data_IF_386941227651
#
_entry.id   IF_386941227651
#
_cell.length_a   1.000
_cell.length_b   1.000
_cell.length_c   1.000
_cell.angle_alpha   90.00
_cell.angle_beta   90.00
_cell.angle_gamma   90.00
#
_symmetry.space_group_name_H-M   'P 1'
#
loop_
_entity.id
_entity.type
_entity.pdbx_description
1 polymer ?
#
# COMPACT_ATOMS: atom_id res chain seq x y z
N UNK A 1 -17.19 -63.23 2.00
CA UNK A 1 -16.86 -61.92 2.66
C UNK A 1 -15.57 -61.54 2.07
N UNK A 2 -15.78 -60.49 1.09
CA UNK A 2 -15.00 -59.15 0.85
C UNK A 2 -15.61 -58.84 -0.85
N UNK A 3 -16.73 -58.27 -0.79
CA UNK A 3 -17.29 -57.67 -1.71
C UNK A 3 -18.20 -56.38 -1.35
N UNK A 4 -17.85 -55.63 -0.30
CA UNK A 4 -18.26 -54.46 0.15
C UNK A 4 -17.76 -53.32 0.64
N UNK A 5 -16.34 -53.16 -0.46
CA UNK A 5 -15.36 -52.34 0.12
C UNK A 5 -14.83 -51.46 -0.96
N UNK A 6 -15.61 -51.35 -2.37
CA UNK A 6 -15.66 -50.82 -3.43
C UNK A 6 -16.27 -49.63 -4.18
N UNK A 7 -17.07 -49.40 -3.40
CA UNK A 7 -18.49 -48.49 -3.72
C UNK A 7 -18.37 -47.14 -3.02
N UNK A 8 -16.80 -46.57 -1.91
CA UNK A 8 -17.29 -45.48 -1.69
C UNK A 8 -15.97 -44.68 -2.01
N UNK A 9 -15.34 -44.83 -3.49
CA UNK A 9 -14.14 -43.64 -4.00
C UNK A 9 -15.95 -43.01 -5.13
N UNK A 10 -16.15 -42.51 -4.33
CA UNK A 10 -17.19 -41.01 -5.07
C UNK A 10 -16.43 -40.24 -5.03
N UNK A 11 -15.70 -39.57 -6.50
CA UNK A 11 -15.26 -39.23 -6.75
C UNK A 11 -15.77 -37.75 -6.29
N UNK A 12 -14.99 -37.14 -5.09
CA UNK A 12 -15.21 -35.65 -4.99
C UNK A 12 -14.41 -34.73 -6.35
N UNK A 13 -15.04 -34.59 -6.89
CA UNK A 13 -14.96 -33.59 -8.31
C UNK A 13 -14.39 -32.44 -7.59
N UNK A 14 -12.67 -32.46 -6.76
CA UNK A 14 -11.91 -31.24 -6.45
C UNK A 14 -12.02 -31.07 -8.05
N UNK A 15 -12.76 -29.61 -8.05
CA UNK A 15 -12.53 -28.31 -9.22
C UNK A 15 -10.69 -28.11 -9.33
N UNK A 16 -10.00 -29.12 -9.47
CA UNK A 16 -8.62 -28.74 -9.97
C UNK A 16 -8.22 -27.51 -10.32
N UNK A 17 -7.95 -25.95 -9.54
CA UNK A 17 -7.82 -24.69 -10.07
C UNK A 17 -6.79 -24.96 -10.98
N UNK A 18 -6.87 -24.63 -12.37
CA UNK A 18 -5.18 -24.81 -12.85
C UNK A 18 -4.97 -23.47 -12.85
N UNK A 19 -3.92 -22.93 -12.77
CA UNK A 19 -2.95 -22.01 -12.24
C UNK A 19 -2.58 -21.30 -13.76
N UNK A 20 -2.31 -22.35 -14.23
CA UNK A 20 -1.92 -22.19 -15.83
C UNK A 20 -3.11 -21.50 -16.27
N UNK A 21 -4.10 -22.40 -16.67
CA UNK A 21 -5.22 -21.25 -16.67
C UNK A 21 -5.88 -19.95 -17.04
N UNK A 22 -5.87 -19.98 -15.34
CA UNK A 22 -5.97 -18.31 -14.86
C UNK A 22 -4.99 -17.25 -15.20
N UNK A 23 -3.71 -18.12 -15.64
CA UNK A 23 -2.43 -17.40 -15.94
C UNK A 23 -2.90 -16.63 -17.66
N UNK A 24 -3.48 -17.77 -18.23
CA UNK A 24 -3.70 -17.33 -19.66
C UNK A 24 -4.83 -16.62 -19.46
N UNK A 25 -5.96 -16.53 -18.63
CA UNK A 25 -6.87 -15.77 -18.52
C UNK A 25 -6.48 -14.37 -18.51
N UNK A 26 -5.85 -14.13 -17.65
CA UNK A 26 -5.36 -12.83 -16.94
C UNK A 26 -4.53 -12.49 -18.12
N UNK A 27 -3.80 -12.92 -19.01
CA UNK A 27 -3.04 -12.39 -20.04
C UNK A 27 -3.76 -12.10 -21.26
N UNK A 28 -4.62 -12.95 -21.59
CA UNK A 28 -5.87 -12.28 -22.50
C UNK A 28 -6.72 -11.48 -22.33
N UNK A 29 -6.91 -10.87 -20.97
CA UNK A 29 -7.51 -9.64 -20.68
C UNK A 29 -7.00 -8.57 -20.11
N UNK A 30 -5.61 -8.66 -19.98
CA UNK A 30 -4.08 -7.52 -20.23
C UNK A 30 -5.10 -6.48 -20.33
N UNK A 31 -5.37 -6.31 -21.00
CA UNK A 31 -5.83 -4.50 -21.19
C UNK A 31 -6.76 -4.03 -21.00
N UNK A 32 -7.67 -4.85 -20.30
CA UNK A 32 -8.84 -4.68 -19.23
C UNK A 32 -8.38 -4.60 -17.91
N UNK A 33 -7.45 -4.99 -17.84
CA UNK A 33 -6.62 -5.06 -16.31
C UNK A 33 -5.97 -4.08 -16.20
N UNK A 34 -5.35 -3.30 -17.27
CA UNK A 34 -4.57 -1.87 -17.47
C UNK A 34 -5.35 -0.83 -17.46
N UNK A 35 -6.92 -1.02 -18.17
CA UNK A 35 -7.49 0.00 -18.24
C UNK A 35 -8.05 0.34 -16.62
N UNK A 36 -8.38 -0.72 -15.87
CA UNK A 36 -8.97 -0.90 -14.39
C UNK A 36 -8.03 -0.43 -13.91
N UNK A 37 -6.38 -0.52 -13.81
CA UNK A 37 -5.31 0.11 -13.16
C UNK A 37 -5.19 1.33 -13.13
N UNK A 38 -5.40 2.04 -14.75
CA UNK A 38 -5.53 3.29 -15.19
C UNK A 38 -6.67 3.76 -14.18
N UNK A 39 -8.14 3.10 -14.34
CA UNK A 39 -8.99 4.04 -14.00
C UNK A 39 -9.15 4.42 -12.45
N UNK A 40 -8.29 3.09 -11.39
CA UNK A 40 -8.10 3.26 -10.27
C UNK A 40 -7.51 4.02 -9.73
N UNK A 41 -6.55 4.43 -10.31
CA UNK A 41 -5.54 5.03 -10.19
C UNK A 41 -6.06 6.77 -10.43
N UNK A 42 -7.04 7.05 -11.14
CA UNK A 42 -7.33 8.13 -10.99
C UNK A 42 -9.20 8.42 -10.18
N UNK A 43 -9.29 7.48 -9.76
CA UNK A 43 -10.45 7.72 -9.43
C UNK A 43 -9.61 7.61 -7.70
N UNK A 44 -8.86 7.19 -6.75
CA UNK A 44 -7.80 7.29 -6.03
C UNK A 44 -7.55 8.59 -6.01
N UNK A 45 -6.42 9.06 -6.77
CA UNK A 45 -6.10 9.89 -6.52
C UNK A 45 -6.55 11.44 -6.90
N UNK A 46 -8.43 11.38 -7.39
CA UNK A 46 -9.29 12.17 -7.22
C UNK A 46 -9.47 11.88 -5.33
N UNK A 47 -10.56 11.33 -5.26
CA UNK A 47 -10.61 11.37 -4.18
C UNK A 47 -9.60 11.82 -2.80
N UNK A 48 -7.98 11.59 -3.34
CA UNK A 48 -6.65 11.74 -2.16
C UNK A 48 -6.57 13.60 -2.42
N UNK A 49 -7.03 13.67 -3.51
CA UNK A 49 -6.93 15.51 -3.87
C UNK A 49 -8.18 15.96 -3.49
N UNK A 50 -9.33 15.77 -3.32
CA UNK A 50 -10.10 16.92 -3.47
C UNK A 50 -10.97 16.40 -1.69
N UNK A 51 -10.71 14.81 -1.56
CA UNK A 51 -11.10 14.71 -0.17
C UNK A 51 -10.81 14.69 1.22
N UNK A 52 -9.50 14.11 1.12
CA UNK A 52 -8.46 14.40 2.27
C UNK A 52 -7.72 16.00 2.02
N UNK A 53 -8.02 16.20 3.64
CA UNK A 53 -7.83 17.66 4.23
C UNK A 53 -6.01 17.42 3.95
N UNK A 54 -5.27 18.11 3.56
CA UNK A 54 -3.41 18.40 3.31
C UNK A 54 -2.82 18.39 5.28
N UNK A 55 -2.27 17.73 5.70
CA UNK A 55 -1.46 17.74 6.68
C UNK A 55 0.13 18.41 6.76
N UNK A 56 0.14 19.25 7.30
CA UNK A 56 1.66 19.96 7.84
C UNK A 56 2.20 19.23 9.28
N UNK A 57 3.53 18.96 8.45
CA UNK A 57 4.52 18.52 9.74
C UNK A 57 5.09 19.07 9.95
N UNK A 58 5.42 20.02 11.28
CA UNK A 58 6.40 20.65 11.42
C UNK A 58 7.49 20.02 12.88
N UNK A 59 8.75 20.29 12.51
CA UNK A 59 9.59 19.41 13.67
C UNK A 59 10.80 20.32 14.05
N UNK A 60 10.98 20.33 15.16
CA UNK A 60 12.52 20.73 15.84
C UNK A 60 12.74 19.35 15.92
N UNK A 61 14.21 19.80 16.58
CA UNK A 61 15.08 18.87 17.19
C UNK A 61 15.98 19.27 18.57
N UNK A 62 15.84 18.48 19.59
CA UNK A 62 16.61 18.54 21.00
C UNK A 62 17.90 17.76 21.52
N UNK A 63 19.04 18.36 21.77
CA UNK A 63 20.24 17.48 21.96
C UNK A 63 20.14 16.92 23.93
N UNK A 64 20.26 15.95 24.18
CA UNK A 64 20.17 15.06 25.22
C UNK A 64 21.07 15.10 25.73
N UNK A 65 21.88 15.90 26.84
CA UNK A 65 22.94 15.59 27.33
C UNK A 65 23.16 14.67 28.96
N UNK A 66 24.21 14.21 28.78
CA UNK A 66 23.89 13.28 30.23
C UNK A 66 24.85 13.81 30.90
N UNK A 67 24.35 13.67 32.35
CA UNK A 67 25.09 14.07 33.69
C UNK A 67 26.34 13.93 34.05
N UNK A 68 26.51 12.89 33.46
CA UNK A 68 28.52 11.99 33.26
C UNK A 68 29.10 12.81 32.50
N UNK A 69 29.23 13.86 31.84
CA UNK A 69 29.69 14.08 31.04
C UNK A 69 31.27 15.14 31.46
N UNK A 70 31.93 14.01 33.08
CA UNK A 70 32.93 14.82 33.98
C UNK A 70 34.46 14.23 33.19
N UNK A 71 34.51 12.99 32.80
CA UNK A 71 35.22 12.29 32.25
C UNK A 71 35.07 11.09 31.09
N UNK A 72 36.16 11.36 30.24
CA UNK A 72 36.74 10.01 29.21
C UNK A 72 35.19 9.89 28.54
N UNK A 73 35.29 9.48 27.05
CA UNK A 73 34.26 8.94 26.27
C UNK A 73 34.55 7.54 26.81
N UNK A 74 33.79 6.82 27.29
CA UNK A 74 33.21 5.71 27.91
C UNK A 74 32.42 4.81 26.81
N UNK A 75 33.09 3.73 26.15
CA UNK A 75 31.62 2.76 25.22
C UNK A 75 30.63 2.83 26.14
N UNK A 76 30.19 2.62 26.96
CA UNK A 76 29.62 2.46 27.85
C UNK A 76 28.35 3.89 27.97
N UNK A 77 29.07 4.80 27.73
CA UNK A 77 27.84 5.93 27.41
C UNK A 77 27.37 5.81 26.24
N UNK A 78 27.28 5.16 25.43
CA UNK A 78 26.82 4.58 24.03
C UNK A 78 24.83 4.16 24.91
N UNK A 79 25.44 3.40 25.70
CA UNK A 79 23.92 2.34 26.16
C UNK A 79 23.09 3.04 27.17
N UNK A 80 23.85 4.52 27.32
CA UNK A 80 23.23 5.40 28.50
C UNK A 80 22.34 6.45 27.81
N UNK A 81 22.96 6.62 26.39
CA UNK A 81 22.53 7.61 25.74
C UNK A 81 21.12 7.07 24.73
N UNK A 82 21.26 5.64 24.71
CA UNK A 82 19.89 5.53 23.98
C UNK A 82 18.65 5.36 25.23
N UNK A 83 18.96 4.98 26.07
CA UNK A 83 18.30 4.86 27.44
C UNK A 83 17.58 5.90 27.72
N UNK A 84 18.34 7.28 27.98
CA UNK A 84 17.83 8.50 28.41
C UNK A 84 17.22 9.23 27.48
N UNK A 85 17.76 8.68 25.97
CA UNK A 85 16.41 9.69 24.94
C UNK A 85 14.99 8.54 24.85
N UNK A 86 14.70 7.33 25.17
CA UNK A 86 13.68 7.07 25.90
C UNK A 86 12.93 7.67 26.70
N UNK A 87 14.06 7.52 27.98
CA UNK A 87 12.62 8.35 29.21
C UNK A 87 12.49 10.10 28.88
N UNK A 88 13.26 10.49 28.10
CA UNK A 88 12.78 12.18 27.59
C UNK A 88 11.86 11.82 26.60
N UNK A 89 11.46 10.91 25.80
CA UNK A 89 10.62 10.61 25.16
C UNK A 89 9.24 10.75 25.81
N UNK A 90 9.45 9.87 26.67
CA UNK A 90 7.69 9.75 27.98
C UNK A 90 7.91 10.61 28.76
N UNK A 91 9.08 11.55 28.73
CA UNK A 91 8.74 12.54 29.72
C UNK A 91 7.84 13.69 29.22
N UNK A 92 8.50 13.96 27.57
CA UNK A 92 7.75 14.73 26.84
C UNK A 92 6.56 14.93 26.76
N UNK A 93 6.05 13.71 26.67
CA UNK A 93 4.42 13.21 26.29
C UNK A 93 3.51 13.24 27.69
N UNK A 94 4.17 13.83 29.19
CA UNK A 94 3.43 13.63 29.80
C UNK A 94 2.33 15.09 29.84
N UNK A 95 1.19 14.88 30.53
CA UNK A 95 0.27 15.62 30.76
C UNK A 95 0.83 17.36 31.06
N UNK A 96 1.04 17.15 32.24
CA UNK A 96 1.68 18.52 32.53
C UNK A 96 2.03 19.76 31.52
N UNK A 97 3.65 18.91 30.57
CA UNK A 97 3.84 18.86 29.74
C UNK A 97 3.10 19.56 28.33
N UNK A 98 1.91 18.65 28.29
CA UNK A 98 1.33 18.87 26.94
C UNK A 98 0.16 20.52 27.16
N UNK A 99 -0.36 20.05 28.76
CA UNK A 99 -1.24 21.01 28.97
C UNK A 99 -1.09 22.43 29.46
N UNK A 100 0.33 22.88 29.55
CA UNK A 100 1.49 23.90 29.26
C UNK A 100 1.21 24.35 27.82
N UNK A 101 1.64 23.69 26.87
CA UNK A 101 1.26 24.53 25.17
C UNK A 101 0.20 24.48 25.14
N UNK A 102 -1.09 23.30 25.44
CA UNK A 102 -2.14 24.02 25.25
C UNK A 102 -3.19 25.51 25.67
N UNK A 103 -2.26 25.65 27.23
CA UNK A 103 -3.07 26.86 27.83
C UNK A 103 -2.00 27.96 27.43
N UNK A 104 -0.87 27.66 26.94
CA UNK A 104 0.07 29.14 26.53
C UNK A 104 0.23 29.10 25.20
N UNK A 105 -0.68 28.46 24.42
CA UNK A 105 -0.76 28.67 23.20
C UNK A 105 -2.52 29.09 22.74
N UNK A 106 -3.10 29.16 23.69
CA UNK A 106 -5.03 29.17 24.16
C UNK A 106 -5.69 28.01 23.01
N UNK A 107 -5.32 26.31 22.94
CA UNK A 107 -5.41 25.94 21.78
C UNK A 107 -6.77 25.65 22.44
N UNK A 108 -8.10 24.85 21.29
CA UNK A 108 -9.36 24.64 22.01
C UNK A 108 -8.90 22.93 21.67
N UNK A 109 -8.58 22.17 22.54
CA UNK A 109 -8.04 20.89 22.01
C UNK A 109 -7.57 20.44 23.46
N UNK A 110 -8.12 19.12 23.69
CA UNK A 110 -7.58 18.41 25.27
C UNK A 110 -6.52 17.78 24.71
N UNK A 111 -5.63 17.03 26.06
CA UNK A 111 -4.33 16.55 25.63
C UNK A 111 -4.45 15.40 24.71
N UNK A 112 -5.33 14.59 25.09
CA UNK A 112 -5.56 13.15 23.96
C UNK A 112 -5.32 14.02 22.19
N UNK A 113 -5.73 14.66 22.21
CA UNK A 113 -5.66 15.31 20.77
C UNK A 113 -4.57 15.67 20.23
N UNK A 114 -3.70 16.20 21.10
CA UNK A 114 -2.68 16.99 20.88
C UNK A 114 -1.55 15.22 20.64
N UNK A 115 -1.52 15.01 21.49
CA UNK A 115 -1.16 13.34 21.73
C UNK A 115 -1.26 12.86 20.44
N UNK A 116 -2.25 12.65 19.88
CA UNK A 116 -2.26 12.05 18.40
C UNK A 116 -1.28 12.92 16.97
N UNK A 117 -1.17 13.89 17.55
CA UNK A 117 -0.75 15.05 16.60
C UNK A 117 0.95 14.90 16.82
N UNK A 118 1.61 14.49 17.75
CA UNK A 118 2.82 14.67 18.43
C UNK A 118 2.96 13.26 17.86
N UNK A 119 4.30 13.23 17.02
CA UNK A 119 5.52 11.99 17.36
C UNK A 119 6.97 12.48 17.68
N UNK A 120 7.60 11.51 18.83
CA UNK A 120 8.93 12.26 19.26
C UNK A 120 9.71 10.61 18.61
N UNK A 121 10.94 10.57 17.89
CA UNK A 121 11.73 9.70 17.14
C UNK A 121 13.10 10.18 17.98
N UNK A 122 14.07 9.41 17.77
CA UNK A 122 15.48 9.54 18.05
C UNK A 122 16.22 9.56 16.70
N UNK A 123 16.94 10.65 16.01
CA UNK A 123 17.79 10.74 14.83
C UNK A 123 19.13 9.76 15.22
N UNK A 124 18.74 8.58 14.21
CA UNK A 124 19.63 7.35 13.73
C UNK A 124 20.22 6.93 15.53
N UNK A 125 21.81 6.87 15.84
CA UNK A 125 22.32 6.20 16.67
C UNK A 125 22.23 7.39 17.75
N UNK A 126 21.73 8.67 17.62
CA UNK A 126 22.42 9.98 18.26
C UNK A 126 21.59 10.19 19.79
N UNK A 127 22.26 11.27 19.97
CA UNK A 127 21.07 11.85 21.29
C UNK A 127 20.45 13.34 20.85
N UNK A 128 20.00 13.11 19.79
CA UNK A 128 19.17 13.85 19.11
C UNK A 128 17.93 13.53 19.40
N UNK A 129 17.00 14.38 19.85
CA UNK A 129 15.46 14.01 19.79
C UNK A 129 14.80 14.87 18.43
N UNK A 130 14.08 13.95 17.65
CA UNK A 130 13.13 14.72 16.46
C UNK A 130 11.62 14.80 17.27
N UNK A 131 11.35 15.92 17.55
CA UNK A 131 9.60 16.21 17.67
C UNK A 131 8.89 16.51 16.48
N UNK A 132 7.88 16.12 16.82
CA UNK A 132 7.22 16.42 15.28
C UNK A 132 6.05 16.48 15.26
N UNK A 133 5.16 17.31 15.49
CA UNK A 133 3.59 17.69 15.28
C UNK A 133 3.04 17.87 14.16
N UNK A 134 2.04 17.40 13.77
CA UNK A 134 0.85 17.36 12.58
C UNK A 134 -0.08 17.86 12.23
N UNK A 135 -0.50 18.79 11.58
CA UNK A 135 -1.77 19.61 11.68
C UNK A 135 -2.29 20.33 10.59
N UNK A 136 -3.18 20.59 10.38
CA UNK A 136 -3.20 21.38 9.27
C UNK A 136 -3.00 22.47 8.76
N UNK A 137 -2.99 23.58 9.74
CA UNK A 137 -2.15 24.69 9.64
C UNK A 137 -1.03 24.63 9.60
N UNK A 138 0.45 25.07 9.01
CA UNK A 138 1.40 24.95 9.01
C UNK A 138 2.28 25.57 10.01
N UNK A 139 1.39 26.73 10.31
CA UNK A 139 2.10 27.64 10.82
C UNK A 139 1.87 27.50 13.09
N UNK A 140 -0.02 26.79 12.84
CA UNK A 140 0.22 26.50 14.10
C UNK A 140 0.87 25.06 14.43
N UNK A 141 1.49 23.74 13.40
CA UNK A 141 2.22 22.87 13.57
C UNK A 141 3.46 23.54 14.26
N UNK A 142 3.85 24.37 13.55
CA UNK A 142 5.26 25.39 14.23
C UNK A 142 5.53 25.69 15.29
N UNK A 143 4.40 26.72 15.94
CA UNK A 143 3.81 27.15 16.94
C UNK A 143 3.92 25.69 18.01
N UNK A 144 2.99 25.13 18.18
CA UNK A 144 2.83 23.68 19.10
C UNK A 144 4.62 22.96 19.12
N UNK A 145 4.80 22.69 17.85
CA UNK A 145 6.20 21.55 18.44
C UNK A 145 6.90 23.01 18.68
N UNK A 146 7.30 23.97 18.39
CA UNK A 146 8.28 24.86 19.07
C UNK A 146 7.92 25.03 21.00
N UNK A 147 7.21 25.58 21.22
CA UNK A 147 6.32 25.55 22.50
C UNK A 147 6.62 24.37 23.05
N UNK A 148 5.86 23.14 22.34
CA UNK A 148 6.90 22.28 23.06
C UNK A 148 7.74 21.64 23.22
N UNK A 149 8.99 22.06 22.68
CA UNK A 149 10.34 21.87 22.80
C UNK A 149 10.89 22.71 23.81
N UNK A 150 10.45 24.09 24.17
CA UNK A 150 10.54 25.04 25.14
C UNK A 150 10.21 24.79 26.41
N UNK A 151 8.74 24.40 26.61
CA UNK A 151 8.35 23.58 27.82
C UNK A 151 8.98 22.33 28.15
N UNK A 152 9.31 21.42 27.38
CA UNK A 152 10.35 20.38 27.30
C UNK A 152 11.34 20.63 28.37
N UNK A 153 12.48 21.93 27.35
CA UNK A 153 13.55 22.05 27.91
C UNK A 153 13.52 22.92 29.60
N UNK A 154 12.36 23.25 29.92
CA UNK A 154 12.04 23.95 31.10
C UNK A 154 11.91 23.14 31.96
N UNK A 155 11.08 22.11 31.97
CA UNK A 155 10.13 21.35 32.83
C UNK A 155 11.03 20.09 33.01
N UNK A 156 11.57 19.23 32.31
CA UNK A 156 11.89 17.94 31.97
C UNK A 156 13.04 17.96 33.67
N UNK A 157 14.03 18.99 32.94
CA UNK A 157 15.19 18.87 34.36
C UNK A 157 14.46 19.35 35.49
N UNK A 158 13.63 19.74 35.90
CA UNK A 158 12.68 19.97 37.16
C UNK A 158 12.33 18.28 37.94
N UNK A 159 11.77 17.92 37.10
CA UNK A 159 11.20 16.57 37.12
C UNK A 159 12.18 15.80 37.61
N UNK A 160 13.35 15.86 36.82
CA UNK A 160 14.70 14.99 36.89
C UNK A 160 15.49 15.50 38.02
N UNK A 161 15.81 16.67 38.23
CA UNK A 161 16.76 16.86 39.64
C UNK A 161 17.91 17.16 38.47
N UNK A 162 18.38 17.30 37.23
CA UNK A 162 19.09 17.14 36.62
C UNK A 162 19.59 18.54 37.13
N UNK A 163 21.04 18.57 37.15
CA UNK A 163 22.20 19.47 37.44
C UNK A 163 22.19 20.41 36.21
N UNK A 164 22.73 21.72 36.21
CA UNK A 164 22.82 22.88 35.20
C UNK A 164 23.11 21.77 34.23
N UNK A 165 24.45 21.54 34.33
CA UNK A 165 25.64 21.00 32.80
C UNK A 165 24.99 19.44 32.31
N UNK A 166 23.44 19.26 32.56
CA UNK A 166 22.88 17.86 32.15
C UNK A 166 21.36 18.50 31.80
N UNK A 167 20.82 19.89 31.29
CA UNK A 167 19.65 20.02 30.87
C UNK A 167 19.64 19.84 29.15
N UNK A 168 18.59 19.35 28.70
CA UNK A 168 18.49 19.48 27.63
C UNK A 168 18.69 20.93 26.51
N UNK A 169 19.09 20.62 24.97
CA UNK A 169 19.34 22.20 24.76
C UNK A 169 18.39 21.96 23.57
N UNK A 170 17.69 23.01 22.74
CA UNK A 170 17.21 22.79 21.39
C UNK A 170 18.10 22.80 20.48
N UNK A 171 18.46 22.16 19.57
CA UNK A 171 19.61 22.23 18.77
C UNK A 171 19.13 22.74 17.29
N UNK A 172 17.36 22.50 16.89
CA UNK A 172 16.90 22.98 16.09
C UNK A 172 15.48 23.71 16.33
N UNK A 173 14.89 24.65 16.30
CA UNK A 173 13.64 25.27 15.98
C UNK A 173 13.05 24.59 14.70
N UNK A 174 11.73 24.51 14.64
CA UNK A 174 10.76 23.99 13.55
C UNK A 174 10.61 25.44 13.00
N UNK A 175 10.65 25.05 11.50
CA UNK A 175 10.27 26.16 10.31
C UNK A 175 8.87 25.73 9.99
N UNK A 176 8.31 26.61 9.17
CA UNK A 176 6.85 26.09 8.95
C UNK A 176 6.79 25.09 7.36
N UNK A 177 6.58 24.10 7.33
CA UNK A 177 6.63 23.54 6.35
C UNK A 177 6.06 24.02 5.02
N UNK A 178 6.64 23.64 3.96
CA UNK A 178 6.25 24.71 2.64
C UNK A 178 5.40 23.47 2.16
N UNK A 179 5.28 22.61 2.35
CA UNK A 179 4.90 21.20 1.57
C UNK A 179 3.96 20.23 2.35
N UNK A 180 2.59 19.55 1.93
CA UNK A 180 2.20 18.94 3.11
C UNK A 180 2.85 17.48 3.42
N UNK A 181 2.90 16.87 4.47
CA UNK A 181 3.43 15.80 4.41
C UNK A 181 2.62 14.56 4.07
N UNK A 182 1.25 14.91 4.37
CA UNK A 182 0.11 13.73 4.41
C UNK A 182 -0.78 14.35 3.48
N UNK A 183 -1.90 13.44 2.53
CA UNK A 183 -1.61 12.41 2.21
C UNK A 183 -0.40 12.65 1.23
N UNK A 184 0.20 11.77 1.01
CA UNK A 184 1.16 11.01 -0.30
C UNK A 184 0.45 10.56 -1.19
N UNK A 185 0.44 11.49 -2.32
CA UNK A 185 -0.55 11.22 -3.08
C UNK A 185 0.00 9.77 -4.34
N UNK A 186 1.30 9.91 -4.79
CA UNK A 186 1.45 8.84 -5.48
C UNK A 186 1.42 7.44 -4.31
N UNK A 187 1.88 7.47 -3.50
CA UNK A 187 1.67 6.10 -2.78
C UNK A 187 -0.24 5.68 -2.98
N UNK A 188 -0.76 6.58 -2.55
CA UNK A 188 -2.44 6.68 -2.74
C UNK A 188 -3.14 5.93 -4.24
N UNK A 189 -2.11 6.79 -4.91
CA UNK A 189 -2.44 6.45 -6.61
C UNK A 189 -2.17 5.20 -6.70
N UNK A 190 -1.14 5.01 -6.48
CA UNK A 190 -0.53 3.17 -6.71
C UNK A 190 -1.23 2.10 -6.11
N UNK A 191 -1.76 2.25 -4.31
CA UNK A 191 -2.62 1.98 -3.87
C UNK A 191 -3.99 1.64 -4.51
N UNK A 192 -4.14 2.70 -4.84
CA UNK A 192 -5.90 2.24 -5.66
C UNK A 192 -5.97 2.08 -6.73
N UNK A 193 -4.81 2.29 -7.75
CA UNK A 193 -4.60 1.73 -9.12
C UNK A 193 -4.23 -0.14 -8.91
N UNK A 194 -3.53 -0.69 -7.74
CA UNK A 194 -3.27 -1.88 -7.53
C UNK A 194 -4.78 -2.18 -7.02
N UNK A 195 -5.21 -1.88 -6.21
CA UNK A 195 -6.71 -2.33 -6.06
C UNK A 195 -7.92 -2.29 -6.66
N UNK A 196 -7.67 -2.00 -7.53
CA UNK A 196 -8.86 -1.68 -8.36
C UNK A 196 -8.65 -3.14 -10.04
N UNK A 197 -7.05 -2.88 -10.22
CA UNK A 197 -6.39 -4.23 -10.83
C UNK A 197 -6.93 -5.48 -10.55
N UNK A 198 -6.92 -5.70 -8.82
CA UNK A 198 -7.04 -7.13 -8.64
C UNK A 198 -8.40 -7.41 -8.09
N UNK A 199 -9.50 -6.14 -8.03
CA UNK A 199 -11.01 -6.60 -7.72
C UNK A 199 -11.40 -7.20 -9.42
N UNK A 200 -10.73 -6.68 -10.61
CA UNK A 200 -10.95 -6.73 -11.70
C UNK A 200 -10.57 -8.21 -12.16
N UNK A 201 -9.52 -8.66 -11.54
CA UNK A 201 -9.07 -10.13 -11.69
C UNK A 201 -9.75 -11.04 -11.30
N UNK A 202 -10.09 -10.64 -9.97
CA UNK A 202 -11.13 -11.42 -9.46
C UNK A 202 -12.62 -11.70 -10.03
N UNK A 203 -12.94 -10.88 -10.53
CA UNK A 203 -13.80 -10.70 -11.27
C UNK A 203 -14.13 -11.46 -12.55
N UNK A 204 -12.86 -11.84 -13.09
CA UNK A 204 -13.09 -12.15 -14.42
C UNK A 204 -12.32 -13.81 -13.89
N UNK A 205 -11.91 -13.98 -12.59
CA UNK A 205 -11.25 -15.28 -12.24
C UNK A 205 -12.89 -16.15 -12.21
N UNK A 206 -13.81 -15.00 -11.09
CA UNK A 206 -15.15 -15.74 -10.60
C UNK A 206 -15.63 -16.17 -11.60
N UNK A 207 -15.92 -14.97 -12.64
CA UNK A 207 -16.90 -15.37 -13.95
C UNK A 207 -16.25 -16.47 -14.32
N UNK A 208 -14.93 -16.99 -14.47
CA UNK A 208 -14.27 -18.19 -15.46
C UNK A 208 -14.74 -19.37 -14.42
N UNK A 209 -15.15 -19.39 -13.38
CA UNK A 209 -15.35 -20.70 -12.70
C UNK A 209 -17.12 -20.46 -12.43
N UNK A 210 -17.26 -19.95 -13.00
CA UNK A 210 -18.84 -20.21 -13.19
C UNK A 210 -19.06 -20.06 -14.59
N UNK A 211 -18.28 -20.34 -15.73
CA UNK A 211 -19.00 -20.83 -16.85
C UNK A 211 -18.74 -22.17 -17.42
N UNK A 212 -19.17 -22.65 -17.08
CA UNK A 212 -19.69 -24.36 -17.35
C UNK A 212 -19.32 -24.53 -18.96
N UNK A 213 -19.04 -23.63 -19.43
CA UNK A 213 -18.93 -23.41 -21.23
C UNK A 213 -18.06 -24.32 -21.66
N UNK A 214 -18.33 -25.46 -22.64
CA UNK A 214 -17.41 -26.15 -22.97
C UNK A 214 -16.83 -25.61 -24.41
N UNK A 215 -15.74 -25.28 -23.94
CA UNK A 215 -15.04 -24.40 -25.29
C UNK A 215 -13.95 -25.08 -25.87
N UNK A 216 -13.28 -26.29 -25.52
CA UNK A 216 -12.38 -27.17 -26.14
C UNK A 216 -12.50 -28.42 -26.12
N UNK A 217 -11.69 -29.27 -27.20
CA UNK A 217 -11.84 -31.07 -27.19
C UNK A 217 -11.70 -31.52 -25.87
N UNK A 218 -10.35 -30.69 -25.07
CA UNK A 218 -10.25 -31.53 -24.27
C UNK A 218 -11.56 -31.10 -22.67
N UNK A 219 -11.85 -30.26 -23.17
CA UNK A 219 -13.13 -30.15 -21.95
C UNK A 219 -14.22 -30.86 -22.36
N UNK A 220 -14.53 -31.45 -23.50
CA UNK A 220 -15.32 -32.56 -23.81
C UNK A 220 -15.12 -33.71 -23.54
N UNK A 221 -13.64 -33.73 -23.74
CA UNK A 221 -12.80 -35.02 -23.18
C UNK A 221 -13.06 -35.44 -21.44
N UNK A 222 -12.98 -34.69 -20.73
CA UNK A 222 -12.85 -34.23 -19.11
C UNK A 222 -14.84 -34.74 -18.68
N UNK A 223 -15.33 -34.24 -19.56
CA UNK A 223 -16.93 -34.07 -18.80
C UNK A 223 -17.61 -35.48 -19.20
N UNK A 224 -17.17 -35.78 -20.59
CA UNK A 224 -18.23 -37.14 -21.09
C UNK A 224 -17.31 -38.31 -21.08
N UNK A 225 -16.00 -38.51 -21.26
CA UNK A 225 -15.11 -39.06 -21.18
C UNK A 225 -14.71 -40.05 -22.47
N UNK A 226 -14.70 -39.16 -23.89
CA UNK A 226 -15.24 -39.36 -24.82
C UNK A 226 -13.92 -38.33 -26.08
N UNK A 227 -13.24 -38.88 -26.56
CA UNK A 227 -12.43 -38.31 -27.18
C UNK A 227 -13.58 -37.91 -28.79
N UNK A 228 -13.45 -36.24 -28.80
CA UNK A 228 -14.74 -35.94 -30.25
C UNK A 228 -13.37 -36.36 -31.37
N UNK A 229 -14.31 -36.94 -32.09
CA UNK A 229 -13.73 -37.80 -33.32
C UNK A 229 -13.25 -36.49 -34.48
N UNK A 230 -13.33 -35.15 -34.33
CA UNK A 230 -13.50 -33.87 -35.00
C UNK A 230 -13.81 -32.87 -34.42
N UNK A 231 -12.67 -31.79 -34.52
CA UNK A 231 -13.30 -30.28 -34.14
C UNK A 231 -13.30 -29.60 -35.44
N UNK A 232 -14.39 -28.78 -35.54
CA UNK A 232 -14.79 -27.81 -36.56
C UNK A 232 -14.25 -26.46 -35.65
N UNK A 233 -13.20 -25.88 -36.32
CA UNK A 233 -12.95 -24.23 -36.20
C UNK A 233 -13.97 -23.40 -36.09
N UNK A 234 -14.53 -22.49 -35.15
CA UNK A 234 -15.18 -21.12 -35.98
C UNK A 234 -14.88 -20.37 -36.30
N UNK A 235 -14.78 -20.40 -37.88
CA UNK A 235 -14.60 -19.69 -38.63
C UNK A 235 -15.39 -19.15 -39.51
N UNK A 236 -15.47 -17.83 -39.94
CA UNK A 236 -16.20 -16.55 -40.54
C UNK A 236 -17.18 -17.89 -42.15
N UNK A 237 -18.36 -18.43 -41.51
CA UNK A 237 -18.53 -19.15 -43.02
C UNK A 237 -18.74 -18.08 -44.26
N UNK A 238 -18.51 -16.36 -44.38
CA UNK A 238 -17.91 -15.78 -45.10
C UNK A 238 -16.89 -15.79 -45.96
N UNK A 239 -16.37 -16.11 -45.49
CA UNK A 239 -14.31 -16.02 -45.78
C UNK A 239 -14.28 -17.53 -46.36
N UNK A 240 -14.70 -18.66 -46.03
CA UNK A 240 -14.67 -19.95 -46.41
C UNK A 240 -15.61 -20.21 -47.53
N UNK A 241 -16.82 -19.44 -47.42
CA UNK A 241 -17.36 -19.45 -49.00
C UNK A 241 -16.45 -18.65 -50.28
N UNK A 242 -16.06 -17.78 -49.69
CA UNK A 242 -15.24 -16.86 -50.78
C UNK A 242 -14.00 -17.75 -51.23
N UNK A 243 -13.59 -18.45 -50.29
CA UNK A 243 -12.06 -18.96 -50.51
C UNK A 243 -12.73 -20.41 -51.47
N UNK A 244 -13.65 -20.84 -51.35
CA UNK A 244 -14.21 -22.24 -51.90
C UNK A 244 -14.68 -21.98 -53.32
N UNK A 245 -15.38 -20.75 -53.35
CA UNK A 245 -15.79 -20.32 -54.83
C UNK A 245 -14.84 -19.74 -55.72
N UNK A 246 -13.63 -19.03 -55.48
CA UNK A 246 -12.15 -19.02 -55.58
C UNK A 246 -11.75 -20.27 -56.55
N UNK A 247 -11.75 -21.32 -55.86
CA UNK A 247 -11.15 -22.50 -56.05
C UNK A 247 -12.23 -23.33 -56.98
N UNK A 248 -13.14 -23.37 -57.16
CA UNK A 248 -14.12 -23.76 -57.96
C UNK A 248 -14.39 -22.98 -59.32
N UNK A 249 -13.65 -21.64 -59.48
CA UNK A 249 -14.25 -20.89 -60.25
C UNK A 249 -12.66 -21.00 -61.23
N UNK A 250 -11.37 -21.29 -60.46
CA UNK A 250 -9.65 -21.90 -60.72
C UNK A 250 -9.63 -23.23 -61.57
N UNK A 251 -10.85 -23.94 -60.86
CA UNK A 251 -10.76 -25.10 -61.26
C UNK A 251 -11.25 -25.38 -62.79
N UNK A 252 -12.80 -24.19 -62.77
CA UNK A 252 -13.63 -24.86 -64.11
C UNK A 252 -12.71 -24.04 -65.09
N UNK A 253 -11.75 -22.37 -64.88
CA UNK A 253 -11.08 -22.13 -65.97
C UNK A 253 -9.97 -23.16 -66.36
N UNK A 254 -9.64 -23.84 -65.45
CA UNK A 254 -8.42 -24.80 -65.94
C UNK A 254 -9.11 -25.70 -66.74
N UNK A 255 -10.43 -26.45 -66.56
CA UNK A 255 -11.10 -27.04 -67.49
C UNK A 255 -11.57 -26.78 -68.79
N UNK A 256 -11.77 -25.74 -69.16
CA UNK A 256 -11.87 -25.10 -70.23
C UNK A 256 -10.64 -24.56 -71.14
N UNK A 257 -9.36 -24.12 -70.65
CA UNK A 257 -8.49 -24.45 -71.52
C UNK A 257 -7.72 -25.72 -71.71
N UNK A 258 -8.56 -27.05 -70.87
CA UNK A 258 -7.65 -28.19 -71.76
C UNK A 258 -9.46 -29.16 -72.84
N UNK A 259 -10.36 -28.16 -73.13
CA UNK A 259 -11.34 -28.63 -74.37
C UNK A 259 -11.20 -27.79 -75.80
N UNK A 260 -10.05 -27.10 -75.90
CA UNK A 260 -9.65 -26.86 -77.25
C UNK A 260 -8.57 -27.41 -77.85
#
# INVERSE_FOLDING_TARGET
MNQENQLTEQNSEETEIDLLEIFYLLRAKLVWLILAFVIGGVIAGSITHFLITPKYTATAKMYMISASSGSVLDLSDFNIGTSLSQDYTELIKIRPVFNEVIDNLNLDMEYEDLLKKVSISVVGDSRLLAVSVEDNDPKLAQSMVNELVDTAVTYIPKVMNASENAQPTIAEYAVVPDEPSSPNLAKNIILGAVVAMLLVAVIFVVRMLMDDSLNTAEDVEKEFGIMPFTVIPEGDIEEISDEVEKAISKEKKKLSLIHI
#
